data_IF_157889935033
#
_entry.id   IF_157889935033
#
_cell.length_a   1.000
_cell.length_b   1.000
_cell.length_c   1.000
_cell.angle_alpha   90.00
_cell.angle_beta   90.00
_cell.angle_gamma   90.00
#
_symmetry.space_group_name_H-M   'P 1'
#
loop_
_entity.id
_entity.type
_entity.pdbx_description
1 polymer ?
#
# COMPACT_ATOMS: atom_id res chain seq x y z
N UNK A 1 3.53 15.00 8.78
CA UNK A 1 2.65 14.36 7.86
C UNK A 1 2.13 13.31 9.14
N UNK A 2 0.42 12.77 8.71
CA UNK A 2 -0.20 11.57 9.39
C UNK A 2 -0.01 9.89 9.16
N UNK A 3 0.23 9.06 9.67
CA UNK A 3 -0.06 8.07 8.95
C UNK A 3 -1.21 7.24 9.82
N UNK A 4 -2.39 6.76 8.59
CA UNK A 4 -4.10 6.31 8.69
C UNK A 4 -3.95 5.00 8.62
N UNK A 5 -3.92 4.34 9.66
CA UNK A 5 -4.72 2.48 9.20
C UNK A 5 -5.99 2.90 8.53
N UNK A 6 -6.27 2.34 7.44
CA UNK A 6 -7.31 2.58 6.71
C UNK A 6 -8.16 1.25 5.93
N UNK A 7 -9.58 1.17 6.04
CA UNK A 7 -9.91 -0.11 4.99
C UNK A 7 -10.35 0.72 3.83
N UNK A 8 -10.13 -0.10 2.60
CA UNK A 8 -10.03 0.50 1.25
C UNK A 8 -10.99 1.28 0.96
N UNK A 9 -12.24 0.92 1.64
CA UNK A 9 -12.97 1.83 0.73
C UNK A 9 -13.28 3.33 1.62
N UNK A 10 -12.31 3.09 2.81
CA UNK A 10 -12.05 4.77 2.78
C UNK A 10 -11.64 5.78 1.89
N UNK A 11 -10.47 5.19 1.09
CA UNK A 11 -9.68 5.40 -0.24
C UNK A 11 -11.03 6.20 -0.95
N UNK A 12 -12.07 6.29 -1.52
CA UNK A 12 -12.48 6.64 -1.89
C UNK A 12 -13.11 8.49 -1.66
N UNK A 13 -13.33 8.06 -0.14
CA UNK A 13 -13.43 9.59 0.57
C UNK A 13 -12.11 10.52 0.40
N UNK A 14 -10.72 9.78 0.88
CA UNK A 14 -9.65 10.64 1.49
C UNK A 14 -8.92 11.09 0.22
N UNK A 15 -9.39 10.01 -1.13
CA UNK A 15 -8.97 10.53 -2.36
C UNK A 15 -9.33 12.11 -2.95
N UNK A 16 -8.78 13.42 -2.04
CA UNK A 16 -9.30 14.73 -2.25
C UNK A 16 -8.03 15.55 -2.27
N UNK A 17 -8.48 16.71 -2.92
CA UNK A 17 -7.23 17.74 -2.84
C UNK A 17 -6.61 18.34 -1.59
N UNK A 18 -7.75 17.70 -1.22
CA UNK A 18 -7.55 18.55 0.92
C UNK A 18 -6.62 17.35 1.65
N UNK A 19 -6.99 16.55 1.56
CA UNK A 19 -6.11 15.40 1.91
C UNK A 19 -4.65 14.92 1.00
N UNK A 20 -4.96 15.26 -0.41
CA UNK A 20 -3.89 14.03 -1.16
C UNK A 20 -3.03 13.23 -0.56
N UNK A 21 -3.93 11.96 -0.18
CA UNK A 21 -2.84 10.90 0.56
C UNK A 21 -1.91 10.38 -0.23
N UNK A 22 -0.84 9.44 0.23
CA UNK A 22 0.17 8.94 -0.39
C UNK A 22 -0.09 7.27 -0.20
N UNK A 23 -0.53 6.68 -0.75
CA UNK A 23 -1.07 5.68 -0.08
C UNK A 23 -0.21 4.12 -0.73
N UNK A 24 0.32 3.52 0.84
CA UNK A 24 1.39 2.70 0.36
C UNK A 24 0.76 1.17 0.67
N UNK A 25 0.71 0.16 -0.03
CA UNK A 25 0.11 -0.87 0.16
C UNK A 25 1.00 -1.64 0.28
N UNK A 26 1.05 -2.45 1.56
CA UNK A 26 1.74 -3.75 1.70
C UNK A 26 0.50 -4.79 1.54
N UNK A 27 1.82 -5.00 0.51
CA UNK A 27 1.31 -6.81 -0.39
C UNK A 27 1.87 -8.26 0.68
N UNK A 28 0.71 -9.00 0.39
CA UNK A 28 1.16 -10.50 1.37
C UNK A 28 2.70 -11.05 0.33
N UNK A 29 3.59 -11.64 1.27
CA UNK A 29 4.42 -12.31 0.75
C UNK A 29 4.51 -13.27 -0.48
N UNK A 30 5.29 -13.34 -1.14
CA UNK A 30 5.57 -14.39 -1.77
C UNK A 30 5.56 -15.66 -1.20
N UNK A 31 4.96 -16.94 -2.30
CA UNK A 31 4.46 -17.99 -1.50
C UNK A 31 5.84 -18.60 -1.82
N UNK A 32 6.70 -18.51 -2.55
CA UNK A 32 8.51 -19.07 -2.74
C UNK A 32 8.92 -18.86 -0.78
N UNK A 33 8.67 -18.16 -0.42
CA UNK A 33 9.58 -17.60 0.80
C UNK A 33 8.57 -18.71 2.46
N UNK A 34 7.94 -18.88 2.19
CA UNK A 34 6.70 -19.86 3.00
C UNK A 34 6.42 -20.97 2.81
N UNK A 35 7.73 -21.72 2.62
CA UNK A 35 8.06 -23.37 2.28
C UNK A 35 7.96 -24.06 3.87
N UNK A 36 6.44 -24.54 3.77
CA UNK A 36 6.38 -25.28 5.12
C UNK A 36 5.31 -24.97 5.82
N UNK A 37 4.31 -23.63 5.23
CA UNK A 37 3.24 -23.78 6.19
C UNK A 37 1.96 -23.82 5.34
N UNK A 38 1.17 -24.84 6.11
CA UNK A 38 0.47 -25.55 5.22
C UNK A 38 -1.33 -24.88 6.27
N UNK A 39 -1.09 -23.45 6.13
CA UNK A 39 -1.75 -22.29 6.88
C UNK A 39 -2.87 -21.97 5.57
N UNK A 40 -4.42 -22.59 6.12
CA UNK A 40 -4.92 -22.16 5.21
C UNK A 40 -5.92 -20.43 5.70
N UNK A 41 -4.93 -19.84 6.64
CA UNK A 41 -5.03 -18.16 7.04
C UNK A 41 -4.08 -17.29 6.28
N UNK A 42 -2.65 -18.13 5.24
CA UNK A 42 -1.67 -17.71 4.78
C UNK A 42 -2.39 -18.04 3.19
N UNK A 43 -2.92 -18.64 2.47
CA UNK A 43 -3.90 -18.43 1.30
C UNK A 43 -4.86 -17.61 1.27
N UNK A 44 -5.41 -17.49 2.78
CA UNK A 44 -6.44 -16.35 3.09
C UNK A 44 -5.92 -14.92 2.35
N UNK A 45 -4.87 -14.82 3.82
CA UNK A 45 -3.90 -13.65 2.99
C UNK A 45 -3.84 -13.19 1.63
N UNK A 46 -3.25 -14.18 1.12
CA UNK A 46 -2.64 -13.98 0.14
C UNK A 46 -3.63 -13.81 -1.25
N UNK A 47 -4.73 -14.65 -1.25
CA UNK A 47 -5.89 -14.19 -1.88
C UNK A 47 -6.63 -12.96 -1.91
N UNK A 48 -6.41 -12.72 -0.36
CA UNK A 48 -7.27 -11.24 0.31
C UNK A 48 -6.66 -10.27 -0.58
N UNK A 49 -5.10 -10.23 -0.13
CA UNK A 49 -3.81 -9.32 -0.95
C UNK A 49 -4.19 -9.20 -2.37
N UNK A 50 -4.67 -9.91 -3.19
CA UNK A 50 -4.68 -10.20 -4.52
C UNK A 50 -6.30 -9.62 -4.67
N UNK A 51 -7.00 -10.05 -4.37
CA UNK A 51 -8.36 -9.03 -4.25
C UNK A 51 -8.50 -7.79 -4.35
N UNK A 52 -7.46 -6.86 -3.53
CA UNK A 52 -7.54 -5.49 -3.16
C UNK A 52 -6.46 -4.94 -3.93
N UNK A 53 -5.59 -5.65 -4.78
CA UNK A 53 -4.65 -4.98 -5.75
C UNK A 53 -5.78 -5.32 -6.76
N UNK A 54 -6.36 -5.94 -7.11
CA UNK A 54 -7.44 -5.97 -8.52
C UNK A 54 -8.15 -4.88 -8.08
N UNK A 55 -9.13 -4.81 -7.48
CA UNK A 55 -10.11 -3.82 -6.78
C UNK A 55 -9.59 -2.51 -6.68
N UNK A 56 -8.99 -2.06 -5.99
CA UNK A 56 -8.16 -1.16 -5.66
C UNK A 56 -6.56 -0.26 -5.78
N UNK A 57 -6.25 -1.39 -6.88
CA UNK A 57 -4.38 -1.04 -7.19
C UNK A 57 -4.37 0.55 -7.84
N UNK A 58 -5.72 0.82 -8.20
CA UNK A 58 -5.62 2.40 -9.18
C UNK A 58 -5.37 3.24 -8.23
N UNK A 59 -5.23 3.32 -6.87
CA UNK A 59 -5.40 3.98 -5.81
C UNK A 59 -4.09 3.91 -4.91
N UNK A 60 -3.30 3.30 -5.13
CA UNK A 60 -1.92 2.42 -4.54
C UNK A 60 -0.64 3.67 -5.61
N UNK A 61 0.10 4.42 -4.48
CA UNK A 61 1.05 4.75 -5.30
C UNK A 61 2.12 4.27 -5.09
N UNK A 62 2.68 3.06 -3.89
CA UNK A 62 3.27 2.35 -3.68
C UNK A 62 2.92 0.79 -3.52
N UNK A 63 3.23 -0.08 -3.72
CA UNK A 63 3.07 -1.48 -3.48
C UNK A 63 4.55 -1.86 -3.06
N UNK A 64 4.97 -2.23 -1.66
CA UNK A 64 5.55 -3.36 -0.86
C UNK A 64 5.23 -4.49 -0.53
N UNK A 65 6.15 -5.77 -0.99
CA UNK A 65 5.77 -6.70 -0.80
C UNK A 65 6.60 -7.42 0.44
N UNK A 66 5.80 -7.99 1.25
CA UNK A 66 5.90 -8.15 2.88
C UNK A 66 6.66 -9.19 2.86
N UNK A 67 8.22 -9.48 2.27
CA UNK A 67 9.15 -10.52 2.87
C UNK A 67 9.83 -10.95 3.48
N UNK A 68 10.16 -9.22 4.09
CA UNK A 68 10.89 -9.38 4.62
C UNK A 68 10.50 -7.89 5.83
N UNK A 69 10.80 -8.09 7.11
CA UNK A 69 9.86 -6.83 7.57
C UNK A 69 11.05 -5.84 7.86
N UNK A 70 12.16 -6.18 8.55
CA UNK A 70 13.04 -5.05 8.49
C UNK A 70 13.39 -4.00 6.59
N UNK A 71 13.40 -4.81 5.48
CA UNK A 71 13.30 -4.39 4.33
C UNK A 71 12.12 -3.67 3.69
N UNK A 72 10.79 -3.94 4.65
CA UNK A 72 9.55 -3.53 4.21
C UNK A 72 9.49 -2.15 5.10
N UNK A 73 9.89 -2.15 5.91
CA UNK A 73 10.52 -0.74 6.85
C UNK A 73 11.20 0.01 6.26
N UNK A 74 12.15 -0.04 6.03
CA UNK A 74 13.40 0.12 5.61
C UNK A 74 12.83 1.23 3.57
N UNK A 75 12.02 -0.05 3.43
CA UNK A 75 11.27 0.66 2.18
C UNK A 75 10.24 1.89 2.28
N UNK A 76 9.41 1.86 3.35
CA UNK A 76 8.26 2.70 3.72
C UNK A 76 8.93 3.55 4.34
N UNK A 77 10.42 4.04 5.34
CA UNK A 77 10.78 5.05 5.61
C UNK A 77 11.69 5.96 4.61
N UNK A 78 12.32 5.04 3.27
CA UNK A 78 12.49 5.69 2.14
C UNK A 78 11.61 6.55 1.21
N UNK A 79 9.95 5.54 1.17
CA UNK A 79 8.79 5.96 0.90
C UNK A 79 8.80 7.50 1.55
N UNK A 80 8.37 7.44 2.73
CA UNK A 80 7.80 8.52 3.34
C UNK A 80 8.65 9.83 3.26
N UNK A 81 10.15 9.67 3.31
CA UNK A 81 11.15 10.71 3.10
C UNK A 81 11.39 11.35 1.37
N UNK A 82 10.63 10.52 0.40
CA UNK A 82 10.41 10.91 -0.88
C UNK A 82 9.31 11.66 -1.05
N UNK A 83 8.11 11.23 -0.10
CA UNK A 83 6.93 11.85 -0.37
C UNK A 83 7.11 13.19 0.14
N UNK A 84 8.33 13.99 1.24
CA UNK A 84 8.43 14.95 2.07
C UNK A 84 9.36 16.12 1.38
N UNK A 85 10.58 15.25 0.54
CA UNK A 85 11.19 15.84 -0.52
C UNK A 85 10.70 16.15 -2.08
N UNK A 86 10.11 15.36 -2.46
CA UNK A 86 10.15 15.19 -4.19
C UNK A 86 8.67 15.60 -4.36
N UNK A 87 8.43 16.33 -5.51
CA UNK A 87 7.08 16.30 -5.75
C UNK A 87 6.24 15.70 -6.39
N UNK A 88 4.89 15.13 -6.21
CA UNK A 88 4.53 14.03 -6.33
C UNK A 88 2.99 14.48 -7.28
N UNK A 89 3.10 13.26 -8.43
CA UNK A 89 1.86 13.34 -9.47
C UNK A 89 -0.07 13.29 -8.32
N UNK A 90 -0.75 14.51 -8.53
CA UNK A 90 -1.36 14.72 -8.32
C UNK A 90 -2.90 14.46 -9.24
N UNK A 91 -3.56 13.65 -9.52
CA UNK A 91 -4.89 13.92 -10.39
C UNK A 91 -5.57 15.75 -11.00
N UNK A 92 -5.54 16.05 -12.25
CA UNK A 92 -5.48 17.05 -12.61
C UNK A 92 -6.78 18.09 -12.04
N UNK A 93 -7.56 17.33 -11.76
CA UNK A 93 -9.03 17.40 -10.94
C UNK A 93 -8.85 18.03 -9.58
N UNK A 94 -7.53 17.91 -8.84
CA UNK A 94 -7.56 18.68 -7.67
C UNK A 94 -6.89 19.83 -7.54
N UNK A 95 -6.56 20.01 -8.82
CA UNK A 95 -5.95 21.46 -9.00
C UNK A 95 -6.58 22.97 -8.89
N UNK A 96 -8.04 22.53 -9.53
CA UNK A 96 -9.17 23.27 -9.96
C UNK A 96 -10.16 23.42 -8.77
#
# INVERSE_FOLDING_TARGET
MGVLDVEPQALKVLRTAEFAPYVVFIAAPDLSQIKGVNDESLERLLKESELLQQAYGHYFDLVIINNDIEETIRELQHAIERVSLEPQWVPVSWVY
#
